data_IF_503620845446
#
_entry.id   IF_503620845446
#
_cell.length_a   1.000
_cell.length_b   1.000
_cell.length_c   1.000
_cell.angle_alpha   90.00
_cell.angle_beta   90.00
_cell.angle_gamma   90.00
#
_symmetry.space_group_name_H-M   'P 1'
#
loop_
_entity.id
_entity.type
_entity.pdbx_description
1 polymer ?
#
# COMPACT_ATOMS: atom_id res chain seq x y z
N UNK A 1 4.23 -1.38 -10.31
CA UNK A 1 4.41 -0.34 -9.31
C UNK A 1 3.45 -1.55 -8.24
N UNK A 2 4.17 -1.53 -7.11
CA UNK A 2 3.73 -2.89 -6.08
C UNK A 2 2.74 -1.83 -5.36
N UNK A 3 1.30 -1.29 -5.89
CA UNK A 3 0.25 -1.06 -5.14
C UNK A 3 -0.37 -1.34 -4.52
N UNK A 4 -0.47 -1.31 -3.26
CA UNK A 4 -0.85 -2.30 -2.14
C UNK A 4 -1.10 -1.51 -1.05
N UNK A 5 -2.88 -1.15 -0.91
CA UNK A 5 -3.36 -0.82 0.30
C UNK A 5 -2.80 -1.91 1.18
N UNK A 6 -2.29 -1.11 2.33
CA UNK A 6 -1.89 -1.52 3.53
C UNK A 6 -2.57 -1.00 4.39
N UNK A 7 -3.91 -1.46 5.64
CA UNK A 7 -4.07 -1.23 6.37
C UNK A 7 -2.79 -1.34 7.62
N UNK A 8 -2.63 0.00 8.28
CA UNK A 8 -1.00 -0.12 9.16
C UNK A 8 -1.76 -0.71 10.30
N UNK A 9 -0.85 -1.50 10.75
CA UNK A 9 -1.37 -2.11 12.17
C UNK A 9 -1.61 -1.18 13.51
N UNK A 10 -1.00 0.08 13.25
CA UNK A 10 -0.50 0.93 14.50
C UNK A 10 -1.34 2.11 14.05
N UNK A 11 -1.95 2.41 15.08
CA UNK A 11 -2.75 4.18 15.46
C UNK A 11 -3.54 4.10 16.35
N UNK A 12 -3.44 3.23 17.37
CA UNK A 12 -4.16 3.36 18.88
C UNK A 12 -3.39 4.61 19.50
N UNK A 13 -4.00 5.64 19.72
CA UNK A 13 -3.41 6.69 20.98
C UNK A 13 -3.20 7.74 20.34
N UNK A 14 -4.03 8.62 19.93
CA UNK A 14 -4.42 10.10 20.77
C UNK A 14 -5.77 10.13 21.03
N UNK A 15 -5.97 10.44 21.96
CA UNK A 15 -7.35 10.92 22.99
C UNK A 15 -7.73 12.30 22.09
N UNK A 16 -8.87 12.10 22.04
CA UNK A 16 -9.79 13.85 21.85
C UNK A 16 -9.49 14.29 20.22
N UNK A 17 -9.84 13.67 19.28
CA UNK A 17 -9.84 14.54 18.11
C UNK A 17 -9.56 12.99 16.91
N UNK A 18 -10.83 12.62 16.62
CA UNK A 18 -10.44 11.74 15.20
C UNK A 18 -9.51 12.06 14.27
N UNK A 19 -8.86 10.25 14.33
CA UNK A 19 -8.20 9.59 13.42
C UNK A 19 -7.71 10.54 12.23
N UNK A 20 -6.98 11.25 11.87
CA UNK A 20 -6.50 11.54 10.54
C UNK A 20 -6.24 10.50 9.78
N UNK A 21 -6.91 10.37 8.36
CA UNK A 21 -6.75 9.43 7.56
C UNK A 21 -4.80 9.98 6.69
N UNK A 22 -4.38 8.79 6.97
CA UNK A 22 -2.95 9.27 6.05
C UNK A 22 -2.79 8.23 5.44
N UNK A 23 -2.02 8.81 3.99
CA UNK A 23 -1.54 8.08 2.71
C UNK A 23 0.17 7.74 2.67
N UNK A 24 0.07 6.75 2.72
CA UNK A 24 1.70 6.39 2.64
C UNK A 24 2.10 5.72 1.29
N UNK A 25 3.10 6.27 0.15
CA UNK A 25 3.36 5.19 -0.96
C UNK A 25 4.56 4.54 -0.46
N UNK A 26 4.50 3.25 -0.49
CA UNK A 26 5.54 2.24 -0.46
C UNK A 26 6.19 2.00 -1.83
N UNK A 27 7.34 2.32 -1.97
CA UNK A 27 8.35 1.95 -3.25
C UNK A 27 9.42 0.56 -3.34
N UNK A 28 9.09 -0.16 -3.66
CA UNK A 28 10.68 -1.15 -3.89
C UNK A 28 11.64 -1.12 -4.77
N UNK A 29 12.55 -1.15 -4.22
CA UNK A 29 13.71 -0.73 -4.87
C UNK A 29 14.66 -1.97 -5.35
N UNK A 30 14.90 -2.45 -6.14
CA UNK A 30 15.55 -3.71 -6.78
C UNK A 30 17.16 -3.23 -6.41
N UNK A 31 17.98 -4.60 -6.91
CA UNK A 31 19.20 -4.34 -7.08
C UNK A 31 20.05 -4.19 -8.76
N UNK A 32 20.81 -2.56 -8.25
CA UNK A 32 21.12 -2.06 -9.36
C UNK A 32 20.03 -1.74 -10.24
N UNK A 33 18.56 -0.84 -9.81
CA UNK A 33 17.97 0.16 -10.53
C UNK A 33 18.31 1.61 -10.30
N UNK A 34 18.41 2.49 -11.16
CA UNK A 34 18.81 3.96 -11.30
C UNK A 34 17.89 4.38 -11.18
N UNK A 35 16.48 4.19 -11.80
CA UNK A 35 15.94 5.79 -12.70
C UNK A 35 14.22 4.70 -12.49
N UNK A 36 13.64 5.74 -11.66
CA UNK A 36 12.19 5.64 -11.21
C UNK A 36 11.42 5.00 -11.74
N UNK A 37 11.12 4.95 -12.74
CA UNK A 37 10.31 4.28 -14.07
C UNK A 37 10.73 2.45 -13.71
N UNK A 38 11.82 2.27 -13.46
CA UNK A 38 12.22 0.56 -13.59
C UNK A 38 11.83 0.44 -12.24
N UNK A 39 11.90 1.24 -11.20
CA UNK A 39 11.27 0.83 -9.76
C UNK A 39 9.47 0.78 -9.76
N UNK A 40 9.28 1.62 -10.30
CA UNK A 40 7.77 1.69 -10.66
C UNK A 40 6.98 0.63 -11.67
N UNK A 41 8.19 -0.08 -12.61
CA UNK A 41 7.65 -1.07 -13.35
C UNK A 41 7.79 -2.48 -12.74
N UNK A 42 8.37 -2.43 -11.18
CA UNK A 42 8.64 -3.61 -10.59
C UNK A 42 7.14 -4.23 -10.28
N UNK A 43 6.34 -5.41 -10.44
CA UNK A 43 5.57 -6.63 -11.01
C UNK A 43 5.62 -7.31 -9.28
N UNK A 44 6.62 -7.66 -8.67
CA UNK A 44 7.12 -8.30 -7.26
C UNK A 44 7.78 -7.59 -6.47
N UNK A 45 8.47 -7.56 -5.11
CA UNK A 45 9.22 -7.68 -4.07
C UNK A 45 10.06 -8.36 -3.67
N UNK A 46 10.92 -8.22 -3.34
CA UNK A 46 11.81 -9.32 -2.50
C UNK A 46 10.76 -9.71 -1.03
N UNK A 47 11.47 -11.41 -0.37
CA UNK A 47 11.10 -11.87 0.64
C UNK A 47 10.28 -10.92 1.93
N UNK A 48 12.10 -10.38 1.77
CA UNK A 48 11.85 -9.50 3.06
C UNK A 48 11.21 -8.31 3.03
N UNK A 49 10.99 -7.83 1.86
CA UNK A 49 9.77 -6.54 1.28
C UNK A 49 8.65 -6.91 1.51
N UNK A 50 8.07 -8.28 1.15
CA UNK A 50 6.56 -9.04 1.26
C UNK A 50 6.57 -8.89 2.97
N UNK A 51 7.88 -9.61 3.80
CA UNK A 51 7.77 -9.41 4.98
C UNK A 51 7.26 -7.85 5.98
N UNK A 52 8.03 -7.13 5.34
CA UNK A 52 8.30 -5.81 5.93
C UNK A 52 6.48 -5.17 5.60
N UNK A 53 5.96 -5.47 4.78
CA UNK A 53 4.63 -5.11 4.16
C UNK A 53 3.54 -5.66 4.97
N UNK A 54 3.73 -6.80 5.21
CA UNK A 54 2.98 -7.82 6.39
C UNK A 54 3.43 -7.37 7.84
N UNK A 55 4.76 -6.83 8.20
CA UNK A 55 4.94 -6.14 9.58
C UNK A 55 4.32 -4.97 9.87
N UNK A 56 4.47 -3.67 8.91
CA UNK A 56 3.18 -2.87 8.95
C UNK A 56 2.07 -2.77 8.80
N UNK A 57 1.65 -3.93 8.44
CA UNK A 57 -0.18 -3.41 8.19
C UNK A 57 -0.30 -4.84 7.74
N UNK A 58 -2.09 -4.53 7.25
CA UNK A 58 -2.72 -6.20 6.82
C UNK A 58 -2.74 -5.55 5.49
N UNK A 59 -2.71 -6.60 4.00
CA UNK A 59 -3.04 -6.12 2.63
C UNK A 59 -4.78 -6.17 2.95
N UNK A 60 -5.47 -5.10 1.70
CA UNK A 60 -6.71 -5.16 2.10
C UNK A 60 -7.22 -5.03 0.38
N UNK A 61 -8.42 -6.10 0.40
CA UNK A 61 -8.79 -6.35 -1.35
C UNK A 61 -9.69 -5.03 -1.33
N UNK A 62 -9.24 -4.79 -2.81
CA UNK A 62 -9.43 -2.95 -3.14
C UNK A 62 -11.01 -3.05 -3.24
N UNK A 63 -11.70 -4.05 -4.07
CA UNK A 63 -13.23 -4.28 -4.87
C UNK A 63 -13.58 -4.49 -3.62
N UNK A 64 -15.20 -2.92 -3.67
CA UNK A 64 -15.66 -3.07 -2.85
C UNK A 64 -15.19 -2.42 -1.22
N UNK A 65 -14.12 -2.10 -1.28
CA UNK A 65 -13.74 -1.46 -0.15
C UNK A 65 -14.40 -0.14 0.31
N UNK A 66 -15.46 -0.11 1.56
CA UNK A 66 -16.07 1.08 1.78
C UNK A 66 -15.45 2.40 2.52
N UNK A 67 -14.28 1.78 3.25
CA UNK A 67 -13.46 2.96 3.70
C UNK A 67 -12.61 3.85 3.13
N UNK A 68 -11.83 4.83 3.77
CA UNK A 68 -11.02 5.63 3.21
C UNK A 68 -9.94 4.96 2.10
N UNK A 69 -10.26 4.72 0.87
CA UNK A 69 -9.54 4.15 -0.61
C UNK A 69 -8.06 5.04 -0.57
N UNK A 70 -7.88 6.20 -0.33
CA UNK A 70 -6.29 7.06 -0.09
C UNK A 70 -6.17 7.07 -1.79
N UNK A 71 -6.96 7.06 -2.98
CA UNK A 71 -7.79 7.21 -3.98
C UNK A 71 -7.20 6.45 -4.76
N UNK A 72 -6.99 5.16 -4.50
CA UNK A 72 -7.22 3.52 -4.88
C UNK A 72 -8.44 3.45 -5.57
N UNK A 73 -8.34 2.86 -6.71
CA UNK A 73 -10.15 2.40 -7.76
C UNK A 73 -10.59 1.15 -6.31
N UNK A 74 -11.65 1.07 -6.19
CA UNK A 74 -12.29 0.49 -5.22
C UNK A 74 -13.53 -0.36 -6.21
N UNK A 75 -13.30 -0.03 -7.44
CA UNK A 75 -14.62 -0.30 -8.65
C UNK A 75 -13.61 -2.19 -8.91
N UNK A 76 -14.71 -2.52 -9.85
CA UNK A 76 -14.35 -3.89 -10.62
C UNK A 76 -13.45 -3.54 -11.66
N UNK A 77 -12.99 -2.55 -11.79
CA UNK A 77 -11.96 -2.26 -12.88
C UNK A 77 -10.31 -2.43 -12.59
N UNK A 78 -10.02 -2.52 -11.45
CA UNK A 78 -8.61 -3.24 -10.66
C UNK A 78 -7.84 -2.09 -11.60
N UNK A 79 -7.88 -0.77 -11.55
CA UNK A 79 -6.95 0.01 -12.09
C UNK A 79 -5.64 0.53 -11.68
N UNK A 80 -5.94 0.08 -10.07
CA UNK A 80 -4.64 0.19 -8.89
C UNK A 80 -4.14 -0.81 -8.45
N UNK A 81 -4.39 -2.28 -9.00
CA UNK A 81 -4.31 -3.72 -8.60
C UNK A 81 -5.49 -4.21 -7.48
N UNK A 82 -5.31 -5.43 -7.54
CA UNK A 82 -6.48 -6.15 -5.89
C UNK A 82 -6.26 -5.39 -4.85
N UNK A 83 -5.33 -4.87 -4.31
CA UNK A 83 -4.69 -4.98 -3.41
C UNK A 83 -4.57 -3.71 -2.53
#
# INVERSE_FOLDING_TARGET
MIVSKIKFRYCSGIEEGGYKQMKVGVLFYDYGQTHETSMFSNKDGSAEFNQFLNFIGCRIQLQGFDGYSGDLDVSDKHLDGRF
#
